data_IF_752804132152
#
_entry.id   IF_752804132152
#
_cell.length_a   1.000
_cell.length_b   1.000
_cell.length_c   1.000
_cell.angle_alpha   90.00
_cell.angle_beta   90.00
_cell.angle_gamma   90.00
#
_symmetry.space_group_name_H-M   'P 1'
#
loop_
_entity.id
_entity.type
_entity.pdbx_description
1 polymer ?
#
# COMPACT_ATOMS: atom_id res chain seq x y z
N UNK A 1 11.76 -16.59 8.96
CA UNK A 1 11.82 -17.12 7.26
C UNK A 1 12.97 -17.89 7.20
N UNK A 2 13.46 -18.88 6.86
CA UNK A 2 14.76 -19.32 6.55
C UNK A 2 14.15 -20.01 5.33
N UNK A 3 14.54 -18.95 4.01
CA UNK A 3 14.66 -19.23 2.69
C UNK A 3 15.97 -20.00 2.41
N UNK A 4 15.46 -21.22 0.83
CA UNK A 4 16.71 -22.12 1.22
C UNK A 4 17.91 -21.06 1.23
N UNK A 5 19.17 -21.75 1.18
CA UNK A 5 20.43 -21.03 0.70
C UNK A 5 20.83 -20.71 -0.37
N UNK A 6 20.05 -20.75 -1.51
CA UNK A 6 20.35 -20.06 -2.53
C UNK A 6 19.70 -18.74 -2.78
N UNK A 7 18.16 -19.13 -1.94
CA UNK A 7 17.49 -17.33 -2.00
C UNK A 7 18.29 -16.77 -1.02
N UNK A 8 18.93 -16.99 -0.06
CA UNK A 8 19.35 -15.96 1.07
C UNK A 8 20.86 -15.60 0.19
N UNK A 9 21.29 -16.48 -0.66
CA UNK A 9 22.67 -15.75 -1.27
C UNK A 9 22.26 -15.04 -2.51
N UNK A 10 21.57 -15.45 -3.36
CA UNK A 10 20.79 -14.54 -4.07
C UNK A 10 20.34 -12.84 -3.42
N UNK A 11 19.32 -13.29 -2.49
CA UNK A 11 18.92 -11.76 -2.12
C UNK A 11 20.33 -11.04 -1.38
N UNK A 12 21.53 -11.54 -0.70
CA UNK A 12 22.52 -10.87 -0.41
C UNK A 12 23.65 -10.47 -1.71
N UNK A 13 23.12 -10.89 -2.72
CA UNK A 13 23.78 -10.43 -3.98
C UNK A 13 23.47 -9.13 -4.56
N UNK A 14 22.10 -8.87 -3.86
CA UNK A 14 21.45 -7.22 -4.16
C UNK A 14 21.90 -6.45 -3.28
N UNK A 15 22.50 -7.05 -2.17
CA UNK A 15 22.41 -5.68 -1.18
C UNK A 15 23.92 -5.65 -1.02
N UNK A 16 24.78 -6.13 -1.89
CA UNK A 16 26.15 -6.16 -1.82
C UNK A 16 26.44 -4.51 -2.10
N UNK A 17 27.59 -4.16 -0.94
CA UNK A 17 28.03 -2.78 -1.26
C UNK A 17 28.87 -2.24 -2.02
N UNK A 18 29.92 -3.28 -2.48
CA UNK A 18 30.75 -2.79 -3.66
C UNK A 18 30.00 -2.96 -5.07
N UNK A 19 28.90 -3.99 -5.42
CA UNK A 19 27.51 -3.74 -6.36
C UNK A 19 27.08 -2.49 -5.83
N UNK A 20 27.21 -1.85 -4.65
CA UNK A 20 25.93 -0.66 -5.18
C UNK A 20 26.80 0.54 -5.15
N UNK A 21 28.20 0.48 -4.57
CA UNK A 21 28.93 2.01 -5.17
C UNK A 21 29.45 1.54 -6.35
N UNK A 22 29.21 0.72 -7.52
CA UNK A 22 29.69 0.42 -8.97
C UNK A 22 28.68 1.20 -9.27
N UNK A 23 27.30 0.68 -9.31
CA UNK A 23 25.86 1.69 -9.69
C UNK A 23 26.11 2.57 -9.96
N UNK A 24 26.21 2.90 -8.18
CA UNK A 24 25.74 4.89 -8.06
C UNK A 24 27.41 5.11 -8.81
N UNK A 25 28.39 5.03 -8.53
CA UNK A 25 29.40 5.55 -9.70
C UNK A 25 28.58 5.56 -11.64
N UNK A 26 27.99 4.07 -11.95
CA UNK A 26 27.53 4.45 -13.68
C UNK A 26 26.91 5.03 -13.40
N UNK A 27 25.73 5.25 -12.40
CA UNK A 27 24.50 6.31 -12.76
C UNK A 27 24.82 7.77 -12.79
N UNK A 28 26.06 8.24 -12.08
CA UNK A 28 26.35 9.35 -12.21
C UNK A 28 26.83 9.58 -13.03
N UNK A 29 27.91 8.89 -13.79
CA UNK A 29 28.55 9.30 -15.50
C UNK A 29 27.73 9.29 -15.95
N UNK A 30 26.19 8.54 -16.36
CA UNK A 30 25.33 8.49 -17.11
C UNK A 30 24.42 9.86 -17.36
N UNK A 31 24.14 10.30 -16.17
CA UNK A 31 23.45 11.40 -15.67
C UNK A 31 24.56 12.75 -16.33
N UNK A 32 25.69 12.87 -15.77
CA UNK A 32 26.59 13.76 -15.98
C UNK A 32 26.33 13.65 -17.86
N UNK A 33 26.75 12.97 -18.63
CA UNK A 33 26.39 12.54 -20.27
C UNK A 33 24.78 13.07 -20.74
N UNK A 34 24.47 12.85 -20.10
CA UNK A 34 22.71 13.68 -19.86
C UNK A 34 22.28 14.83 -19.67
N UNK A 35 23.35 15.32 -18.81
CA UNK A 35 23.80 16.86 -18.74
C UNK A 35 22.95 17.62 -18.03
N UNK A 36 21.68 16.93 -17.01
CA UNK A 36 21.16 17.73 -16.18
C UNK A 36 20.54 16.36 -14.93
N UNK A 37 20.09 16.81 -13.54
CA UNK A 37 19.50 15.64 -12.93
C UNK A 37 18.32 15.66 -13.44
N UNK A 38 17.95 14.05 -12.94
CA UNK A 38 16.83 13.33 -13.37
C UNK A 38 15.72 13.42 -12.20
N UNK A 39 14.69 13.58 -12.68
CA UNK A 39 13.82 13.55 -11.19
C UNK A 39 12.96 12.07 -11.27
N UNK A 40 13.04 11.18 -10.53
CA UNK A 40 12.17 9.66 -10.60
C UNK A 40 11.27 9.89 -9.33
N UNK A 41 9.96 9.27 -9.76
CA UNK A 41 8.83 9.54 -8.59
C UNK A 41 9.04 8.15 -8.80
N UNK A 42 8.85 7.57 -7.45
CA UNK A 42 8.84 6.06 -6.30
C UNK A 42 7.18 6.07 -6.68
N UNK A 43 6.48 4.93 -6.85
CA UNK A 43 5.60 4.97 -6.17
C UNK A 43 4.94 3.41 -5.28
N UNK A 44 5.40 3.17 -3.86
CA UNK A 44 5.83 2.28 -3.50
C UNK A 44 6.37 3.10 -1.94
N UNK A 45 5.35 3.22 -0.81
CA UNK A 45 6.03 3.27 0.76
C UNK A 45 7.08 2.32 0.99
N UNK A 46 7.36 0.91 0.58
CA UNK A 46 8.38 0.13 0.82
C UNK A 46 9.57 0.87 -0.16
N UNK A 47 9.66 1.23 -1.26
CA UNK A 47 10.90 1.66 -2.16
C UNK A 47 11.22 3.07 -1.23
N UNK A 48 10.19 4.07 -1.02
CA UNK A 48 10.41 5.59 0.35
C UNK A 48 11.45 4.52 0.79
N UNK A 49 10.86 3.73 1.62
CA UNK A 49 11.72 3.40 3.31
C UNK A 49 13.68 3.00 2.85
N UNK A 50 13.15 1.46 1.91
CA UNK A 50 14.34 1.72 1.80
C UNK A 50 15.44 2.86 0.62
N UNK A 51 14.76 3.37 0.19
CA UNK A 51 15.77 4.82 -0.30
C UNK A 51 16.34 5.33 0.32
N UNK A 52 15.33 6.00 1.89
CA UNK A 52 15.74 6.80 2.94
C UNK A 52 16.76 6.17 3.81
N UNK A 53 16.47 4.87 4.10
CA UNK A 53 17.35 3.59 5.04
C UNK A 53 18.50 3.63 4.64
N UNK A 54 18.69 3.38 3.26
CA UNK A 54 20.28 3.07 2.70
C UNK A 54 20.59 5.02 2.51
N UNK A 55 20.01 5.79 2.34
CA UNK A 55 20.65 6.81 2.41
C UNK A 55 21.16 7.11 0.64
N UNK A 56 20.23 6.31 -0.53
CA UNK A 56 20.39 6.30 -2.11
C UNK A 56 20.20 7.88 -2.61
N UNK A 57 18.84 8.62 -1.39
CA UNK A 57 18.83 10.23 -2.08
C UNK A 57 19.91 11.25 -1.91
N UNK A 58 20.66 10.54 -0.72
CA UNK A 58 22.20 11.79 -0.36
C UNK A 58 23.21 11.15 -1.26
N UNK A 59 23.37 9.63 -1.49
CA UNK A 59 24.60 8.83 -2.33
C UNK A 59 24.31 9.46 -4.11
N UNK A 60 23.07 9.99 -4.54
CA UNK A 60 23.21 10.53 -5.80
C UNK A 60 22.63 11.91 -6.11
N UNK A 61 22.56 12.54 -4.47
CA UNK A 61 22.41 13.99 -4.83
C UNK A 61 23.43 14.66 -5.75
N UNK A 62 22.27 15.71 -6.24
CA UNK A 62 22.61 16.68 -7.43
C UNK A 62 22.74 15.36 -8.85
N UNK A 63 22.38 14.32 -9.10
CA UNK A 63 22.03 13.45 -10.34
C UNK A 63 20.53 12.75 -9.88
N UNK A 64 20.13 12.52 -9.30
CA UNK A 64 19.10 12.23 -8.98
C UNK A 64 18.14 12.95 -7.97
N UNK A 65 16.74 13.10 -8.33
CA UNK A 65 15.94 13.77 -7.76
C UNK A 65 14.51 12.50 -7.36
N UNK A 66 14.79 12.24 -5.73
CA UNK A 66 13.70 10.81 -5.68
C UNK A 66 12.30 11.84 -5.50
N UNK A 67 11.32 12.18 -6.01
CA UNK A 67 10.29 12.41 -5.76
C UNK A 67 9.47 11.09 -5.23
N UNK A 68 8.79 11.19 -4.18
CA UNK A 68 7.58 10.38 -3.59
C UNK A 68 6.39 10.31 -3.43
N UNK A 69 6.06 9.55 -4.51
CA UNK A 69 4.92 9.07 -5.16
C UNK A 69 3.75 8.53 -4.02
N UNK A 70 2.05 9.06 -4.27
CA UNK A 70 1.25 8.82 -3.45
C UNK A 70 1.24 7.03 -3.50
N UNK A 71 2.40 6.02 -2.74
CA UNK A 71 2.32 5.16 -2.89
C UNK A 71 1.80 4.92 -1.82
N UNK A 72 0.81 5.21 -1.39
CA UNK A 72 0.40 4.40 0.65
C UNK A 72 -1.18 5.05 -0.09
N UNK A 73 -2.26 3.30 0.27
CA UNK A 73 -3.24 3.69 -0.18
C UNK A 73 -4.03 4.31 0.85
N UNK A 74 -3.34 4.29 2.50
CA UNK A 74 -4.19 4.73 3.56
C UNK A 74 -3.91 6.18 3.55
N UNK A 75 -3.10 6.60 2.51
CA UNK A 75 -2.33 7.85 3.09
C UNK A 75 -3.36 8.27 1.84
N UNK A 76 -4.05 7.94 0.70
CA UNK A 76 -4.89 8.51 -0.18
C UNK A 76 -6.38 7.87 -0.12
N UNK A 77 -6.56 7.70 0.29
CA UNK A 77 -7.83 7.53 1.25
C UNK A 77 -8.89 8.46 1.26
N UNK A 78 -9.62 8.88 -0.04
CA UNK A 78 -11.08 9.14 0.54
C UNK A 78 -11.39 9.88 1.67
N UNK A 79 -11.92 11.13 2.63
CA UNK A 79 -12.05 11.46 3.69
C UNK A 79 -13.25 11.13 3.88
N UNK A 80 -14.16 10.92 3.27
CA UNK A 80 -15.68 10.39 3.42
C UNK A 80 -15.46 8.61 3.45
N UNK A 81 -14.47 8.33 2.86
CA UNK A 81 -14.75 6.54 3.42
C UNK A 81 -14.24 6.57 4.48
N UNK A 82 -13.07 7.22 5.56
CA UNK A 82 -12.99 7.46 6.79
C UNK A 82 -14.13 7.52 7.74
N UNK A 83 -14.70 8.69 7.09
CA UNK A 83 -16.34 9.14 7.98
C UNK A 83 -17.30 8.08 8.02
N UNK A 84 -17.32 7.37 6.60
CA UNK A 84 -17.98 5.97 6.52
C UNK A 84 -17.54 4.96 7.30
N UNK A 85 -15.88 4.52 7.89
CA UNK A 85 -15.89 3.31 8.74
C UNK A 85 -16.32 4.05 10.47
N UNK A 86 -16.21 5.33 10.33
CA UNK A 86 -16.51 5.80 11.53
C UNK A 86 -17.94 5.97 11.85
N UNK A 87 -19.19 5.74 10.72
CA UNK A 87 -20.26 5.50 11.39
C UNK A 87 -20.83 4.09 11.29
N UNK A 88 -19.95 3.26 10.15
CA UNK A 88 -20.77 1.77 10.66
C UNK A 88 -19.68 1.26 11.84
N UNK A 89 -18.73 1.34 12.49
CA UNK A 89 -18.04 0.99 13.75
C UNK A 89 -19.20 1.91 15.19
N UNK A 90 -20.13 2.76 15.02
CA UNK A 90 -21.41 3.16 15.84
C UNK A 90 -22.17 2.41 15.85
N UNK A 91 -22.08 1.52 14.77
CA UNK A 91 -23.44 0.60 14.82
C UNK A 91 -23.45 -0.47 15.76
N UNK A 92 -24.79 -0.47 16.37
CA UNK A 92 -24.93 -1.48 17.60
C UNK A 92 -25.17 -2.62 16.73
N UNK A 93 -24.46 -3.83 17.75
CA UNK A 93 -23.96 -5.21 17.36
C UNK A 93 -23.22 -5.26 16.16
N UNK A 94 -22.51 -4.43 15.49
CA UNK A 94 -20.87 -4.73 14.55
C UNK A 94 -19.67 -4.44 14.89
N UNK A 95 -18.92 -5.50 14.55
CA UNK A 95 -17.41 -5.46 14.76
C UNK A 95 -17.13 -5.22 13.38
N UNK A 96 -16.53 -3.62 13.49
CA UNK A 96 -15.42 -3.50 12.48
C UNK A 96 -14.07 -4.09 12.76
N UNK A 97 -13.65 -4.13 11.29
CA UNK A 97 -12.33 -5.11 11.38
C UNK A 97 -12.02 -4.38 9.93
N UNK A 98 -10.57 -3.71 10.21
CA UNK A 98 -9.40 -3.68 8.76
C UNK A 98 -7.86 -3.61 9.53
N UNK A 99 -7.21 -3.22 8.61
CA UNK A 99 -5.79 -3.47 9.12
C UNK A 99 -5.43 -2.14 9.63
N UNK A 100 -4.30 -2.31 10.69
CA UNK A 100 -3.67 -1.94 11.76
C UNK A 100 -3.32 -0.03 11.67
N UNK A 101 -2.96 0.05 10.68
CA UNK A 101 -2.83 1.00 9.75
C UNK A 101 -3.54 2.50 9.71
N UNK A 102 -4.47 1.78 9.32
CA UNK A 102 -6.07 2.54 8.91
C UNK A 102 -6.50 3.23 10.24
N UNK A 103 -6.09 2.44 11.43
CA UNK A 103 -7.09 2.45 12.89
C UNK A 103 -6.55 4.12 13.17
N UNK A 104 -5.15 4.63 12.59
CA UNK A 104 -4.66 5.91 13.30
C UNK A 104 -5.52 6.75 12.59
N UNK A 105 -5.89 6.74 11.62
CA UNK A 105 -6.03 7.99 9.83
C UNK A 105 -7.43 8.61 10.99
N UNK A 106 -7.37 10.03 10.87
CA UNK A 106 -8.53 10.90 11.21
C UNK A 106 -9.32 10.96 10.59
N UNK A 107 -10.57 11.04 10.26
CA UNK A 107 -11.71 11.45 9.73
C UNK A 107 -12.16 12.43 9.77
N UNK A 108 -12.77 12.86 8.82
CA UNK A 108 -13.66 14.86 9.18
C UNK A 108 -13.30 14.94 10.26
N UNK A 109 -13.79 14.77 11.35
CA UNK A 109 -14.38 15.57 12.91
C UNK A 109 -13.06 14.79 13.75
N UNK A 110 -11.59 14.58 13.30
CA UNK A 110 -10.24 14.32 14.01
C UNK A 110 -10.22 13.21 14.61
N UNK A 111 -11.67 12.45 14.36
CA UNK A 111 -12.20 11.12 14.77
C UNK A 111 -11.58 10.06 14.49
N UNK A 112 -10.47 9.00 15.03
CA UNK A 112 -9.71 7.77 14.19
C UNK A 112 -10.85 6.73 14.87
N UNK A 113 -10.63 5.46 14.16
CA UNK A 113 -11.02 4.01 14.96
C UNK A 113 -10.33 3.78 15.35
N UNK A 114 -9.16 4.19 16.12
CA UNK A 114 -8.20 3.80 17.98
C UNK A 114 -9.46 4.59 18.24
N UNK A 115 -9.75 6.00 18.46
CA UNK A 115 -9.96 6.50 19.40
C UNK A 115 -11.49 6.05 19.74
N UNK A 116 -12.34 5.56 18.54
CA UNK A 116 -13.69 4.96 19.08
C UNK A 116 -13.60 3.76 19.62
N UNK A 117 -12.61 3.10 19.05
CA UNK A 117 -12.05 1.60 19.98
C UNK A 117 -12.33 1.64 21.42
N UNK A 118 -11.30 3.32 21.94
CA UNK A 118 -11.19 3.46 23.23
C UNK A 118 -12.57 3.79 23.99
N UNK A 119 -13.15 4.23 23.15
CA UNK A 119 -14.33 4.99 23.63
C UNK A 119 -15.37 3.35 23.68
N UNK A 120 -15.34 2.44 23.49
CA UNK A 120 -15.56 0.82 24.02
C UNK A 120 -16.90 0.19 22.57
N UNK A 121 -16.33 1.19 21.48
CA UNK A 121 -16.61 0.69 19.92
C UNK A 121 -15.62 -1.06 19.82
N UNK A 122 -16.53 -1.85 19.27
CA UNK A 122 -16.03 -2.69 18.76
C UNK A 122 -15.61 -3.11 17.66
N UNK A 123 -13.89 -2.55 17.65
CA UNK A 123 -12.84 -2.25 16.35
C UNK A 123 -12.02 -3.46 16.57
N UNK A 124 -12.05 -4.00 15.49
CA UNK A 124 -10.63 -5.24 15.59
C UNK A 124 -9.88 -4.83 14.30
N UNK A 125 -8.30 -4.44 14.69
CA UNK A 125 -7.14 -4.72 13.97
C UNK A 125 -6.90 -5.68 13.82
N UNK A 126 -7.11 -6.01 11.65
CA UNK A 126 -6.47 -7.42 11.71
C UNK A 126 -5.43 -7.54 10.78
N UNK A 127 -4.80 -8.65 10.71
CA UNK A 127 -3.38 -9.18 10.37
C UNK A 127 -3.51 -9.25 8.40
N UNK A 128 -5.13 -9.83 8.55
CA UNK A 128 -5.04 -10.41 7.02
C UNK A 128 -6.89 -10.88 7.03
N UNK A 129 -6.63 -10.61 5.55
CA UNK A 129 -8.31 -10.48 5.27
C UNK A 129 -9.24 -11.55 5.79
N UNK A 130 -8.76 -12.86 5.69
CA UNK A 130 -9.38 -14.40 6.25
C UNK A 130 -9.37 -14.05 7.73
N UNK A 131 -8.66 -13.14 8.33
CA UNK A 131 -9.47 -12.96 10.21
C UNK A 131 -10.92 -11.97 10.41
N UNK A 132 -11.33 -11.11 9.28
CA UNK A 132 -12.63 -11.11 9.46
C UNK A 132 -13.16 -11.97 9.17
N UNK A 133 -13.42 -13.29 8.23
CA UNK A 133 -14.36 -14.49 8.03
C UNK A 133 -14.36 -15.30 9.25
N UNK A 134 -12.97 -15.21 10.11
CA UNK A 134 -12.65 -15.81 11.54
C UNK A 134 -13.95 -14.94 12.22
N UNK A 135 -13.74 -13.82 13.02
CA UNK A 135 -14.41 -12.89 13.27
C UNK A 135 -16.02 -13.56 12.78
N UNK A 136 -16.44 -13.11 12.10
CA UNK A 136 -18.02 -13.88 11.37
C UNK A 136 -18.00 -15.02 11.82
N UNK A 137 -17.62 -16.07 11.70
CA UNK A 137 -18.19 -17.31 12.14
C UNK A 137 -18.67 -17.80 13.68
N UNK A 138 -17.23 -17.02 14.43
CA UNK A 138 -17.20 -16.73 16.01
C UNK A 138 -18.08 -15.89 16.57
N UNK A 139 -18.67 -14.82 15.72
CA UNK A 139 -19.83 -13.97 16.07
C UNK A 139 -21.13 -14.08 15.42
N UNK A 140 -21.53 -15.19 15.23
CA UNK A 140 -23.02 -15.76 14.49
C UNK A 140 -23.99 -14.34 14.97
N UNK A 141 -23.73 -14.19 15.76
CA UNK A 141 -24.94 -12.50 16.39
C UNK A 141 -24.71 -11.29 16.12
N UNK A 142 -23.68 -11.17 15.52
CA UNK A 142 -22.96 -9.66 15.76
C UNK A 142 -22.65 -9.97 13.62
N UNK A 143 -22.92 -8.22 13.70
CA UNK A 143 -22.37 -8.45 12.01
C UNK A 143 -21.04 -8.01 11.62
N UNK A 144 -20.20 -8.17 11.13
CA UNK A 144 -18.42 -8.35 11.27
C UNK A 144 -18.87 -7.44 9.92
N UNK A 145 -18.08 -6.30 9.86
CA UNK A 145 -18.23 -5.02 8.48
C UNK A 145 -16.31 -4.85 8.27
N UNK A 146 -15.91 -5.84 7.11
CA UNK A 146 -14.30 -5.54 6.96
C UNK A 146 -13.99 -4.78 6.11
N UNK A 147 -13.43 -3.78 6.51
CA UNK A 147 -13.34 -2.35 5.47
C UNK A 147 -12.18 -2.90 4.81
N UNK A 148 -12.45 -2.83 3.67
CA UNK A 148 -10.96 -3.30 2.70
C UNK A 148 -10.20 -2.11 2.33
N UNK A 149 -9.26 -2.04 2.29
CA UNK A 149 -8.36 -1.05 1.55
C UNK A 149 -7.05 -1.74 1.11
N UNK A 150 -6.60 -0.89 0.51
CA UNK A 150 -5.28 -0.88 -0.11
C UNK A 150 -5.14 -1.10 -1.87
N UNK A 151 -3.63 -1.15 -2.62
CA UNK A 151 -4.02 -0.87 -3.76
C UNK A 151 -4.35 -2.79 -4.68
N UNK A 152 -3.97 -3.22 -5.75
CA UNK A 152 -3.99 -4.55 -6.32
C UNK A 152 -2.80 -5.30 -5.50
N UNK A 153 -2.60 -5.22 -4.81
CA UNK A 153 -1.60 -6.39 -3.57
C UNK A 153 -2.50 -7.02 -2.49
N UNK A 154 -3.86 -6.01 -2.28
CA UNK A 154 -4.40 -6.73 -1.18
C UNK A 154 -5.63 -7.12 -1.83
N UNK A 155 -6.14 -6.53 -3.11
CA UNK A 155 -7.17 -6.95 -3.61
C UNK A 155 -7.72 -8.19 -3.76
N UNK A 156 -6.61 -8.99 -4.23
CA UNK A 156 -7.19 -10.46 -4.38
C UNK A 156 -7.43 -11.00 -3.02
N UNK A 157 -6.90 -11.08 -1.76
CA UNK A 157 -6.78 -11.30 -0.31
C UNK A 157 -8.48 -11.10 -0.12
N UNK A 158 -8.65 -9.85 -0.31
CA UNK A 158 -10.05 -9.66 -0.40
C UNK A 158 -11.31 -11.22 -1.30
N UNK A 159 -10.78 -10.54 -2.75
CA UNK A 159 -11.61 -11.37 -3.64
C UNK A 159 -11.78 -13.04 -3.01
N UNK A 160 -10.45 -13.73 -2.47
CA UNK A 160 -10.19 -14.99 -1.84
C UNK A 160 -11.65 -14.68 -0.22
N UNK A 161 -11.63 -13.68 0.30
CA UNK A 161 -12.36 -13.69 1.42
C UNK A 161 -13.90 -13.79 1.19
N UNK A 162 -14.17 -13.28 0.01
CA UNK A 162 -15.55 -13.13 -0.16
C UNK A 162 -15.75 -14.78 -0.81
N UNK A 163 -14.88 -14.95 -1.66
CA UNK A 163 -15.11 -16.92 -2.11
C UNK A 163 -15.55 -17.65 -1.01
N UNK A 164 -14.56 -17.63 -0.26
CA UNK A 164 -14.47 -18.42 1.37
C UNK A 164 -15.69 -18.51 1.99
N UNK A 165 -16.14 -17.41 2.16
CA UNK A 165 -17.23 -16.57 3.05
C UNK A 165 -18.58 -17.33 2.27
N UNK A 166 -18.86 -17.12 0.95
CA UNK A 166 -19.82 -17.69 0.15
C UNK A 166 -19.83 -19.46 0.66
N UNK A 167 -18.63 -19.96 0.20
CA UNK A 167 -18.19 -21.53 0.35
C UNK A 167 -19.09 -21.93 1.76
N UNK A 168 -18.74 -21.35 2.78
CA UNK A 168 -19.12 -21.74 3.82
C UNK A 168 -20.22 -21.10 4.24
N UNK A 169 -21.55 -20.41 3.23
CA UNK A 169 -22.63 -19.66 3.57
C UNK A 169 -22.34 -19.16 4.88
N UNK A 170 -21.69 -18.06 5.00
CA UNK A 170 -21.62 -16.94 5.85
C UNK A 170 -22.50 -15.77 5.59
N UNK A 171 -23.00 -15.65 6.48
CA UNK A 171 -24.28 -15.12 6.21
C UNK A 171 -23.76 -13.17 7.03
N UNK A 172 -23.04 -13.10 8.23
CA UNK A 172 -22.93 -11.76 9.00
C UNK A 172 -21.77 -11.25 8.60
N UNK A 173 -20.84 -11.21 7.16
CA UNK A 173 -20.15 -10.73 6.89
C UNK A 173 -20.37 -10.02 5.82
N UNK A 174 -19.69 -8.31 5.85
CA UNK A 174 -19.54 -7.75 5.05
C UNK A 174 -18.76 -7.17 4.61
N UNK A 175 -18.20 -6.61 3.53
CA UNK A 175 -16.76 -6.12 2.65
C UNK A 175 -17.30 -4.37 2.41
N UNK A 176 -16.83 -3.39 2.66
CA UNK A 176 -16.71 -2.28 1.84
C UNK A 176 -14.77 -1.98 1.30
N UNK A 177 -15.42 -1.96 0.05
CA UNK A 177 -14.32 -1.95 -0.69
C UNK A 177 -13.90 -0.91 -1.02
N UNK A 178 -13.11 -0.45 -0.73
CA UNK A 178 -11.87 0.78 -0.76
C UNK A 178 -10.83 0.35 -1.30
N UNK A 179 -10.73 -0.75 -2.37
CA UNK A 179 -9.74 -0.40 -3.20
C UNK A 179 -9.16 0.13 -4.10
N UNK A 180 -7.93 0.65 -4.35
CA UNK A 180 -7.45 1.79 -5.42
C UNK A 180 -6.49 0.85 -5.95
N UNK A 181 -6.78 1.49 -7.04
CA UNK A 181 -6.06 1.38 -8.74
C UNK A 181 -4.59 1.91 -8.85
N UNK A 182 -3.24 1.40 -8.23
CA UNK A 182 -1.99 2.16 -8.59
C UNK A 182 -1.73 3.01 -9.75
N UNK A 183 -2.57 2.33 -11.11
CA UNK A 183 -2.39 2.62 -12.31
C UNK A 183 -2.74 3.94 -12.03
N UNK A 184 -3.82 4.49 -12.08
CA UNK A 184 -5.01 4.77 -12.48
C UNK A 184 -4.38 6.36 -11.75
N UNK A 185 -3.85 5.81 -10.79
CA UNK A 185 -3.46 7.30 -9.54
C UNK A 185 -2.49 7.38 -10.47
N UNK A 186 -1.41 7.07 -10.84
CA UNK A 186 -0.01 7.09 -11.78
C UNK A 186 -0.61 7.68 -13.08
N UNK A 187 -1.62 7.40 -13.74
CA UNK A 187 -2.20 8.08 -15.02
C UNK A 187 -2.86 9.52 -14.46
N UNK A 188 -3.39 9.53 -13.83
CA UNK A 188 -3.71 11.03 -13.59
C UNK A 188 -2.97 11.99 -12.91
N UNK A 189 -1.80 11.59 -12.43
CA UNK A 189 -0.24 12.73 -11.63
C UNK A 189 -0.03 12.75 -13.08
N UNK A 190 -0.21 12.04 -14.05
CA UNK A 190 0.85 12.42 -15.41
C UNK A 190 -0.12 13.33 -16.16
N UNK A 191 -1.46 13.19 -16.42
CA UNK A 191 -2.47 13.77 -17.03
C UNK A 191 -2.64 15.37 -16.14
N UNK A 192 -2.26 15.31 -14.75
CA UNK A 192 -2.66 16.87 -14.19
C UNK A 192 -1.64 18.11 -14.55
N UNK A 193 -2.83 19.07 -14.56
CA UNK A 193 -1.68 20.67 -14.96
C UNK A 193 -1.04 20.91 -14.33
N UNK A 194 -0.96 20.52 -12.29
CA UNK A 194 -0.15 20.93 -11.53
C UNK A 194 0.81 19.77 -11.06
N UNK A 195 1.48 18.55 -12.68
CA UNK A 195 1.84 17.64 -12.09
C UNK A 195 3.47 18.33 -11.81
N UNK A 196 3.92 17.71 -11.32
CA UNK A 196 5.41 17.49 -10.60
C UNK A 196 6.48 16.97 -11.91
N UNK A 197 7.60 17.67 -12.17
CA UNK A 197 8.60 17.20 -13.33
C UNK A 197 9.39 15.93 -13.05
N UNK A 198 8.67 15.03 -13.74
CA UNK A 198 8.96 13.70 -13.77
C UNK A 198 9.43 13.25 -15.04
N UNK A 199 10.50 12.59 -14.54
CA UNK A 199 11.43 12.02 -16.06
C UNK A 199 10.98 10.66 -16.38
N UNK A 200 11.16 10.07 -15.29
CA UNK A 200 10.71 8.36 -14.91
C UNK A 200 9.95 8.14 -13.51
N UNK A 201 9.49 6.75 -13.58
CA UNK A 201 9.02 5.96 -12.80
C UNK A 201 9.67 4.89 -11.94
N UNK A 202 9.51 4.76 -11.33
CA UNK A 202 10.15 3.28 -10.32
C UNK A 202 8.30 3.06 -10.38
N UNK A 203 8.20 1.81 -10.45
CA UNK A 203 7.10 1.15 -10.55
C UNK A 203 7.01 0.25 -9.21
N UNK A 204 5.90 -0.02 -8.49
CA UNK A 204 5.65 -0.89 -7.37
C UNK A 204 5.94 -1.95 -7.74
N UNK A 205 6.70 -2.89 -6.91
CA UNK A 205 6.69 -4.16 -7.34
C UNK A 205 6.25 -4.94 -7.10
N UNK A 206 5.56 -5.12 -5.83
CA UNK A 206 4.52 -6.09 -5.25
C UNK A 206 3.29 -5.55 -6.43
N UNK A 207 3.18 -4.38 -6.38
CA UNK A 207 1.51 -4.05 -7.20
C UNK A 207 2.04 -5.00 -8.64
N UNK A 208 3.17 -5.08 -9.44
CA UNK A 208 3.67 -5.30 -10.36
C UNK A 208 3.82 -7.44 -10.46
N UNK A 209 3.38 -7.65 -9.58
CA UNK A 209 3.57 -9.24 -9.17
C UNK A 209 2.36 -9.46 -9.57
N UNK A 210 1.28 -8.85 -9.28
CA UNK A 210 -0.25 -8.95 -8.93
C UNK A 210 -0.86 -8.88 -10.67
N UNK A 211 -0.53 -7.51 -11.21
CA UNK A 211 -1.19 -6.82 -12.43
C UNK A 211 -0.12 -7.09 -13.98
N UNK A 212 1.26 -7.61 -13.02
CA UNK A 212 1.74 -7.47 -14.55
C UNK A 212 2.80 -6.63 -15.15
N UNK A 213 3.89 -6.51 -15.86
CA UNK A 213 4.71 -5.50 -16.76
C UNK A 213 3.76 -4.59 -17.55
N UNK A 214 2.80 -5.38 -18.50
CA UNK A 214 2.32 -5.14 -19.57
C UNK A 214 0.59 -4.22 -19.27
N UNK A 215 1.03 -3.61 -17.66
CA UNK A 215 -0.34 -3.13 -17.18
C UNK A 215 0.78 -1.59 -17.50
N UNK A 216 1.75 -1.43 -17.55
CA UNK A 216 2.34 -0.15 -17.38
C UNK A 216 2.66 0.18 -18.95
N UNK A 217 2.36 0.04 -20.00
CA UNK A 217 2.24 0.19 -21.51
C UNK A 217 2.04 0.78 -21.68
N UNK A 218 0.64 1.82 -21.31
CA UNK A 218 0.00 2.54 -21.87
C UNK A 218 0.43 3.99 -21.09
N UNK A 219 1.49 4.15 -20.05
CA UNK A 219 1.84 5.20 -19.51
C UNK A 219 3.35 5.65 -19.88
#
# INVERSE_FOLDING_TARGET
MNYSNNLNILWNKFKDPERVKDLVRLIKEEVEKYGKPINIMEFCGGHTHVILRNGLDELLKGYINFVHGPGCPVCVIALERLDLAIELAKIPEVILCTYGDLMRVPGSNRISLLKLRAEGYEIKPVSSALEALKLAMENPQKKVIFFAIGFETTSPHTAVLIKQAKELGVKNLWVVCNHILALVVLEYLLQSEEKPLIDAFIGPGHVSTITGSRAYEPI
#
